data_IF_937722168659
#
_entry.id   IF_937722168659
#
_cell.length_a   1.000
_cell.length_b   1.000
_cell.length_c   1.000
_cell.angle_alpha   90.00
_cell.angle_beta   90.00
_cell.angle_gamma   90.00
#
_symmetry.space_group_name_H-M   'P 1'
#
loop_
_entity.id
_entity.type
_entity.pdbx_description
1 polymer ?
#
# COMPACT_ATOMS: atom_id res chain seq x y z
N UNK A 1 23.87 23.68 -31.22
CA UNK A 1 22.62 23.01 -30.51
C UNK A 1 21.43 23.98 -29.97
N UNK A 2 20.62 23.94 -30.57
CA UNK A 2 19.09 24.77 -30.02
C UNK A 2 19.20 24.36 -28.85
N UNK A 3 18.65 24.73 -27.61
CA UNK A 3 18.24 24.05 -25.88
C UNK A 3 16.77 24.78 -26.70
N UNK A 4 15.72 24.37 -27.44
CA UNK A 4 14.46 24.47 -27.39
C UNK A 4 14.18 23.50 -26.39
N UNK A 5 14.23 24.44 -24.76
CA UNK A 5 13.05 23.20 -24.12
C UNK A 5 11.85 22.65 -24.47
N UNK A 6 12.06 21.62 -24.18
CA UNK A 6 10.86 20.30 -24.64
C UNK A 6 9.86 21.17 -24.54
N UNK A 7 8.87 20.59 -25.87
CA UNK A 7 7.90 21.47 -25.84
C UNK A 7 6.87 21.66 -24.08
N UNK A 8 6.10 22.83 -23.80
CA UNK A 8 5.27 22.41 -22.57
C UNK A 8 4.83 21.41 -22.27
N UNK A 9 4.00 21.53 -23.89
CA UNK A 9 3.49 19.85 -23.66
C UNK A 9 3.85 19.16 -23.62
N UNK A 10 5.17 18.29 -23.78
CA UNK A 10 6.32 17.28 -23.65
C UNK A 10 6.40 17.38 -22.51
N UNK A 11 7.12 18.56 -21.73
CA UNK A 11 7.17 18.60 -20.37
C UNK A 11 6.19 18.11 -19.17
N UNK A 12 4.72 18.53 -19.80
CA UNK A 12 3.73 17.77 -19.00
C UNK A 12 3.20 16.96 -19.15
N UNK A 13 3.25 16.16 -19.88
CA UNK A 13 3.11 14.90 -20.66
C UNK A 13 3.85 14.04 -19.94
N UNK A 14 5.41 14.55 -19.30
CA UNK A 14 6.47 13.47 -18.80
C UNK A 14 5.88 13.59 -17.09
N UNK A 15 5.69 15.04 -16.91
CA UNK A 15 5.38 15.40 -15.43
C UNK A 15 4.16 14.01 -14.80
N UNK A 16 2.82 14.36 -15.58
CA UNK A 16 2.00 13.72 -15.39
C UNK A 16 2.08 12.18 -15.24
N UNK A 17 2.74 11.28 -16.59
CA UNK A 17 3.67 10.12 -16.53
C UNK A 17 4.44 9.75 -15.06
N UNK A 18 5.14 10.54 -14.87
CA UNK A 18 6.51 10.62 -13.39
C UNK A 18 4.91 10.65 -12.16
N UNK A 19 3.87 11.15 -12.44
CA UNK A 19 3.02 11.54 -10.82
C UNK A 19 2.26 10.40 -10.87
N UNK A 20 1.82 9.59 -12.20
CA UNK A 20 0.90 8.36 -12.33
C UNK A 20 1.73 7.02 -11.83
N UNK A 21 3.44 7.07 -12.17
CA UNK A 21 4.11 6.08 -11.65
C UNK A 21 4.21 6.22 -10.34
N UNK A 22 4.62 7.43 -9.89
CA UNK A 22 4.48 7.81 -8.38
C UNK A 22 3.60 6.92 -7.36
N UNK A 23 1.98 7.71 -7.77
CA UNK A 23 1.00 7.35 -7.14
C UNK A 23 0.86 5.57 -7.09
N UNK A 24 1.21 4.92 -8.07
CA UNK A 24 1.02 3.46 -8.01
C UNK A 24 2.51 2.94 -7.33
N UNK A 25 3.73 3.55 -7.07
CA UNK A 25 4.71 2.65 -6.63
C UNK A 25 4.63 2.81 -4.76
N UNK A 26 4.17 4.40 -4.51
CA UNK A 26 3.42 4.38 -2.79
C UNK A 26 2.69 3.05 -2.72
N UNK A 27 1.11 3.34 -3.48
CA UNK A 27 0.45 1.99 -3.36
C UNK A 27 1.03 0.73 -2.79
N UNK A 28 1.88 0.30 -3.63
CA UNK A 28 2.79 -1.11 -3.99
C UNK A 28 3.54 -0.89 -2.56
N UNK A 29 4.06 -0.19 -2.27
CA UNK A 29 5.07 -0.12 -1.06
C UNK A 29 4.39 -0.25 0.10
N UNK A 30 3.39 0.54 0.46
CA UNK A 30 2.62 -0.09 1.42
C UNK A 30 2.13 -1.36 1.51
N UNK A 31 1.85 -1.63 0.36
CA UNK A 31 1.21 -2.80 0.75
C UNK A 31 2.38 -4.50 0.67
N UNK A 32 3.44 -3.97 0.40
CA UNK A 32 4.42 -4.67 0.01
C UNK A 32 4.97 -4.67 2.10
N UNK A 33 4.80 -3.07 2.60
CA UNK A 33 5.49 -3.33 4.01
C UNK A 33 4.29 -3.85 5.23
N UNK A 34 2.80 -4.02 4.84
CA UNK A 34 1.55 -4.90 5.36
C UNK A 34 2.27 -6.14 5.41
N UNK A 35 2.73 -6.74 4.12
CA UNK A 35 2.95 -8.25 4.19
C UNK A 35 4.11 -8.21 5.24
N UNK A 36 5.48 -7.34 5.01
CA UNK A 36 6.33 -7.35 6.19
C UNK A 36 5.70 -7.73 7.33
N UNK A 37 5.28 -6.86 7.61
CA UNK A 37 4.39 -6.63 9.55
C UNK A 37 3.86 -7.60 9.23
N UNK A 38 3.09 -8.28 8.68
CA UNK A 38 1.77 -9.64 8.76
C UNK A 38 3.17 -10.97 9.06
N UNK A 39 4.04 -11.24 8.38
CA UNK A 39 5.19 -11.84 8.17
C UNK A 39 5.81 -11.87 9.57
N UNK A 40 6.03 -10.95 10.47
CA UNK A 40 6.76 -10.72 11.70
C UNK A 40 5.94 -10.56 12.47
N UNK A 41 4.59 -10.56 12.47
CA UNK A 41 3.63 -10.94 13.65
C UNK A 41 3.41 -12.30 13.32
N UNK A 42 3.41 -13.08 12.63
CA UNK A 42 3.28 -14.54 12.40
C UNK A 42 4.59 -15.03 13.34
N UNK A 43 6.09 -14.41 13.25
CA UNK A 43 6.90 -14.84 14.00
C UNK A 43 6.52 -14.54 15.22
N UNK A 44 6.25 -13.95 15.55
CA UNK A 44 6.04 -13.29 16.98
C UNK A 44 4.43 -13.64 17.60
N UNK A 45 3.05 -14.87 17.03
CA UNK A 45 2.46 -15.12 17.18
C UNK A 45 1.48 -13.93 17.65
N UNK A 46 1.45 -13.04 16.69
CA UNK A 46 0.70 -11.97 16.95
C UNK A 46 -0.54 -11.33 15.95
N UNK A 47 0.19 -12.69 14.59
CA UNK A 47 -0.61 -12.55 13.39
C UNK A 47 -2.06 -12.61 13.84
N UNK A 48 -3.08 -12.05 12.58
CA UNK A 48 -4.32 -12.13 12.71
C UNK A 48 -5.26 -10.94 14.06
N UNK A 49 -4.31 -10.27 14.76
CA UNK A 49 -5.11 -9.54 15.72
C UNK A 49 -4.84 -8.07 15.11
N UNK A 50 -6.47 -7.41 15.42
CA UNK A 50 -6.75 -5.67 14.83
C UNK A 50 -5.81 -5.20 15.21
N UNK A 51 -5.08 -4.10 14.93
CA UNK A 51 -4.62 -3.42 15.49
C UNK A 51 -5.06 -1.79 16.32
N UNK A 52 -6.68 -1.92 15.80
CA UNK A 52 -7.60 -0.82 16.55
C UNK A 52 -7.56 -1.26 17.78
N UNK A 53 -8.66 -2.64 17.82
CA UNK A 53 -9.50 -3.10 19.08
C UNK A 53 -8.24 -4.10 19.70
N UNK A 54 -7.51 -4.55 18.95
CA UNK A 54 -6.68 -5.93 19.67
C UNK A 54 -7.29 -7.46 19.42
N UNK A 55 -8.61 -7.43 18.84
CA UNK A 55 -9.30 -8.90 18.85
C UNK A 55 -9.15 -9.44 17.51
N UNK A 56 -9.34 -10.48 17.83
CA UNK A 56 -9.27 -11.16 16.70
C UNK A 56 -9.95 -11.19 15.35
N UNK A 57 -8.79 -10.97 13.80
CA UNK A 57 -9.33 -10.43 12.84
C UNK A 57 -10.54 -11.96 12.13
N UNK A 58 -11.25 -11.70 11.56
CA UNK A 58 -12.12 -12.52 10.35
C UNK A 58 -11.02 -13.70 9.84
N UNK A 59 -11.16 -14.75 9.65
CA UNK A 59 -10.79 -15.90 9.03
C UNK A 59 -10.86 -15.66 7.40
N UNK A 60 -12.35 -15.29 7.35
CA UNK A 60 -12.58 -14.70 5.92
C UNK A 60 -12.09 -13.38 5.17
N UNK A 61 -11.59 -12.36 6.09
CA UNK A 61 -11.04 -11.28 5.70
C UNK A 61 -9.56 -11.85 5.36
N UNK A 62 -8.64 -12.36 6.40
CA UNK A 62 -7.16 -12.79 6.15
C UNK A 62 -7.02 -13.91 5.15
N UNK A 63 -8.39 -14.67 4.57
CA UNK A 63 -8.31 -15.38 3.45
C UNK A 63 -8.24 -14.44 2.29
N UNK A 64 -9.05 -13.48 2.25
CA UNK A 64 -9.28 -12.56 1.39
C UNK A 64 -7.95 -11.57 1.25
N UNK A 65 -7.16 -11.32 2.45
CA UNK A 65 -6.04 -10.38 2.30
C UNK A 65 -5.40 -10.58 3.35
N UNK A 66 -4.74 -11.88 3.23
CA UNK A 66 -3.52 -12.17 4.22
C UNK A 66 -2.60 -10.98 5.29
N UNK A 67 -2.49 -10.06 4.68
CA UNK A 67 -2.01 -8.85 5.30
C UNK A 67 -3.09 -7.91 5.72
N UNK A 68 -3.98 -8.29 6.39
CA UNK A 68 -5.07 -7.43 6.90
C UNK A 68 -4.84 -7.29 8.20
N UNK A 69 -4.48 -5.72 8.66
CA UNK A 69 -3.83 -4.84 9.88
C UNK A 69 -5.64 -5.14 10.51
N UNK A 70 -6.41 -4.86 9.87
CA UNK A 70 -8.20 -4.33 10.27
C UNK A 70 -8.93 -5.80 10.65
N UNK A 71 -9.51 -5.30 11.74
CA UNK A 71 -11.04 -6.51 11.74
C UNK A 71 -11.98 -5.67 10.64
N UNK A 72 -13.15 -6.07 10.03
CA UNK A 72 -13.80 -5.62 8.81
C UNK A 72 -14.78 -4.71 10.04
N UNK A 73 -14.70 -4.38 11.03
CA UNK A 73 -15.58 -3.39 11.38
C UNK A 73 -14.45 -1.89 11.62
N UNK A 74 -13.30 -1.86 11.25
CA UNK A 74 -12.14 -1.34 11.51
C UNK A 74 -10.91 -1.36 10.06
N UNK A 75 -12.47 -1.35 9.13
CA UNK A 75 -11.79 -1.41 7.77
C UNK A 75 -11.69 0.35 7.38
N UNK A 76 -10.57 1.10 7.11
CA UNK A 76 -9.89 1.94 6.20
C UNK A 76 -10.46 3.38 7.95
N UNK A 77 -10.36 2.64 9.12
CA UNK A 77 -10.02 3.37 10.18
C UNK A 77 -8.41 3.83 10.23
#
# INVERSE_FOLDING_TARGET
MNVDSADSNEVADNIEEFESNTAVLKELEIRYNDVKDALTKIEKNEYGMCEVSGEEIEEERLIANPAARTCKAHMGS
#
